data_IF_438219624809
#
_entry.id   IF_438219624809
#
_cell.length_a   1.000
_cell.length_b   1.000
_cell.length_c   1.000
_cell.angle_alpha   90.00
_cell.angle_beta   90.00
_cell.angle_gamma   90.00
#
_symmetry.space_group_name_H-M   'P 1'
#
loop_
_entity.id
_entity.type
_entity.pdbx_description
1 polymer ?
#
# COMPACT_ATOMS: atom_id res chain seq x y z
N UNK A 1 -2.16 -55.99 3.19
CA UNK A 1 -1.65 -54.95 3.24
C UNK A 1 -0.97 -54.46 4.79
N UNK A 2 0.12 -54.74 4.39
CA UNK A 2 1.05 -54.82 5.89
C UNK A 2 1.13 -53.58 7.07
N UNK A 3 0.73 -54.20 8.29
CA UNK A 3 0.30 -52.79 9.48
C UNK A 3 1.69 -52.41 9.46
N UNK A 4 3.01 -53.03 9.17
CA UNK A 4 3.98 -52.15 9.44
C UNK A 4 4.67 -51.03 8.61
N UNK A 5 3.67 -50.90 7.97
CA UNK A 5 3.79 -49.65 6.83
C UNK A 5 3.37 -48.25 7.23
N UNK A 6 1.83 -48.54 8.19
CA UNK A 6 1.61 -47.99 8.59
C UNK A 6 1.96 -47.37 10.12
N UNK A 7 2.58 -48.28 10.69
CA UNK A 7 3.20 -47.51 11.69
C UNK A 7 4.13 -46.77 11.91
N UNK A 8 5.32 -47.33 10.74
CA UNK A 8 6.50 -45.88 10.18
C UNK A 8 6.10 -44.89 9.67
N UNK A 9 4.97 -44.99 8.60
CA UNK A 9 4.41 -43.52 8.33
C UNK A 9 3.41 -42.37 9.68
N UNK A 10 3.05 -43.14 11.01
CA UNK A 10 2.61 -42.37 11.82
C UNK A 10 3.84 -41.59 12.73
N UNK A 11 4.78 -42.77 12.71
CA UNK A 11 5.95 -42.35 13.51
C UNK A 11 6.94 -40.88 12.32
N UNK A 12 6.71 -40.88 11.21
CA UNK A 12 7.40 -40.39 10.66
C UNK A 12 6.51 -38.74 10.78
N UNK A 13 5.23 -39.09 10.74
CA UNK A 13 4.57 -37.66 11.18
C UNK A 13 4.26 -36.94 12.31
N UNK A 14 4.10 -37.97 13.58
CA UNK A 14 4.84 -36.87 14.47
C UNK A 14 5.97 -36.58 15.31
N UNK A 15 6.70 -37.00 14.13
CA UNK A 15 8.22 -36.05 14.71
C UNK A 15 8.75 -34.80 13.54
N UNK A 16 7.62 -34.60 12.80
CA UNK A 16 7.33 -33.31 11.77
C UNK A 16 6.65 -32.42 12.90
N UNK A 17 5.67 -32.79 13.39
CA UNK A 17 4.97 -32.08 14.15
C UNK A 17 5.60 -31.32 15.54
N UNK A 18 6.25 -32.00 15.78
CA UNK A 18 7.38 -31.24 17.50
C UNK A 18 8.13 -30.41 16.85
N UNK A 19 9.27 -30.97 15.68
CA UNK A 19 10.00 -29.98 15.00
C UNK A 19 8.88 -28.42 14.87
N UNK A 20 8.25 -28.28 13.80
CA UNK A 20 7.18 -27.00 14.06
C UNK A 20 6.71 -26.48 15.60
N UNK A 21 6.58 -26.92 16.56
CA UNK A 21 5.98 -26.63 17.53
C UNK A 21 7.40 -25.71 18.42
N UNK A 22 8.25 -26.90 18.48
CA UNK A 22 9.67 -25.85 18.92
C UNK A 22 9.68 -24.69 18.33
N UNK A 23 9.82 -24.37 16.74
CA UNK A 23 10.28 -22.99 16.26
C UNK A 23 9.22 -21.52 16.22
N UNK A 24 8.09 -22.62 16.45
CA UNK A 24 7.19 -20.86 17.25
C UNK A 24 7.37 -21.07 18.37
N UNK A 25 7.61 -21.60 19.44
CA UNK A 25 8.23 -21.17 20.28
C UNK A 25 9.54 -20.26 20.54
N UNK A 26 10.34 -20.17 19.43
CA UNK A 26 11.90 -19.68 19.55
C UNK A 26 11.25 -18.60 19.36
N UNK A 27 10.40 -17.99 18.27
CA UNK A 27 10.19 -17.12 17.57
C UNK A 27 9.29 -15.77 18.53
N UNK A 28 8.55 -16.82 19.43
CA UNK A 28 7.84 -15.77 20.79
C UNK A 28 8.65 -14.97 21.27
N UNK A 29 9.84 -15.74 21.36
CA UNK A 29 10.89 -15.60 22.70
C UNK A 29 12.09 -14.19 22.40
N UNK A 30 11.78 -13.94 20.86
CA UNK A 30 12.70 -13.52 20.22
C UNK A 30 12.12 -11.98 20.40
N UNK A 31 10.98 -11.63 20.16
CA UNK A 31 10.11 -10.28 20.25
C UNK A 31 10.01 -9.65 21.48
N UNK A 32 10.14 -10.29 22.35
CA UNK A 32 9.74 -9.71 23.97
C UNK A 32 11.02 -9.22 24.63
N UNK A 33 11.92 -8.97 24.00
CA UNK A 33 13.61 -8.50 23.73
C UNK A 33 13.87 -7.17 23.27
N UNK A 34 13.08 -6.58 22.23
CA UNK A 34 13.11 -5.57 22.00
C UNK A 34 13.21 -4.08 23.06
N UNK A 35 13.87 -3.75 23.83
CA UNK A 35 14.02 -2.48 24.03
C UNK A 35 13.59 -1.52 23.98
N UNK A 36 12.23 -0.69 23.99
CA UNK A 36 11.98 0.51 23.84
C UNK A 36 13.23 1.92 23.66
N UNK A 37 13.85 1.88 22.58
CA UNK A 37 15.06 2.84 22.17
C UNK A 37 13.93 4.37 22.55
N UNK A 38 14.01 4.66 23.48
CA UNK A 38 13.93 6.14 23.27
C UNK A 38 14.63 6.73 22.71
N UNK A 39 14.71 7.43 21.29
CA UNK A 39 15.53 8.57 20.83
C UNK A 39 15.28 9.68 21.31
N UNK A 40 15.55 10.50 22.44
CA UNK A 40 15.73 11.71 22.95
C UNK A 40 16.58 12.17 21.53
N UNK A 41 15.96 13.00 20.85
CA UNK A 41 16.55 14.50 19.74
C UNK A 41 16.98 15.55 20.80
N UNK A 42 18.16 15.60 20.16
CA UNK A 42 18.62 16.97 21.31
C UNK A 42 18.70 18.08 20.69
N UNK A 43 17.78 18.89 21.46
CA UNK A 43 17.73 20.79 21.84
C UNK A 43 18.17 21.04 20.58
N UNK A 44 19.28 20.84 20.45
CA UNK A 44 20.31 21.68 19.62
C UNK A 44 19.97 21.94 18.23
N UNK A 45 19.54 21.01 17.40
CA UNK A 45 18.77 20.41 15.94
C UNK A 45 18.04 21.54 15.54
N UNK A 46 16.66 22.19 16.72
CA UNK A 46 15.74 22.74 16.07
C UNK A 46 16.01 24.30 15.87
N UNK A 47 17.10 24.60 15.85
CA UNK A 47 17.35 26.26 15.70
C UNK A 47 18.18 26.25 13.92
N UNK A 48 18.60 25.25 13.30
CA UNK A 48 19.30 24.98 12.01
C UNK A 48 18.32 25.44 11.20
N UNK A 49 17.48 24.84 11.57
CA UNK A 49 16.23 24.60 9.92
C UNK A 49 15.30 25.94 9.51
N UNK A 50 15.81 27.00 9.96
CA UNK A 50 14.83 28.21 10.22
C UNK A 50 15.90 28.96 9.20
N UNK A 51 17.13 28.91 8.42
CA UNK A 51 18.15 30.32 7.76
C UNK A 51 18.83 29.61 6.53
N UNK A 52 18.64 28.40 6.17
CA UNK A 52 19.17 27.89 4.65
C UNK A 52 18.16 27.45 4.26
N UNK A 53 17.77 28.32 2.55
CA UNK A 53 17.77 28.09 1.57
C UNK A 53 18.46 27.45 1.11
N UNK A 54 18.42 25.68 1.39
CA UNK A 54 19.46 24.84 1.11
C UNK A 54 18.39 24.36 -0.29
N UNK A 55 19.42 24.14 -1.55
CA UNK A 55 18.91 23.73 -2.81
C UNK A 55 18.94 22.33 -2.47
N UNK A 56 17.73 22.34 -2.78
CA UNK A 56 16.63 20.80 -2.25
C UNK A 56 17.16 19.50 -3.09
N UNK A 57 17.76 19.80 -3.86
CA UNK A 57 18.29 18.43 -5.00
C UNK A 57 19.57 18.13 -4.52
N UNK A 58 20.56 19.09 -3.91
CA UNK A 58 21.73 18.53 -3.19
C UNK A 58 21.70 17.92 -1.84
N UNK A 59 20.98 18.17 -0.94
CA UNK A 59 20.90 18.26 0.40
C UNK A 59 20.52 16.35 -0.13
N UNK A 60 19.37 16.28 -1.17
CA UNK A 60 19.21 14.92 -0.96
C UNK A 60 20.10 13.78 -1.62
N UNK A 61 21.34 14.08 -2.15
CA UNK A 61 22.46 13.22 -2.44
C UNK A 61 22.70 12.87 -1.09
N UNK A 62 23.47 13.89 -0.31
CA UNK A 62 24.14 13.28 1.00
C UNK A 62 23.56 12.50 2.10
N UNK A 63 22.09 12.50 2.22
CA UNK A 63 21.58 11.63 2.91
C UNK A 63 21.03 10.34 2.92
N UNK A 64 21.17 9.85 1.61
CA UNK A 64 20.47 8.97 0.87
C UNK A 64 18.62 8.95 1.16
N UNK A 65 17.76 10.62 1.70
CA UNK A 65 16.68 10.08 2.20
C UNK A 65 15.73 10.24 0.87
N UNK A 66 15.14 9.42 -0.08
CA UNK A 66 14.33 9.09 -1.00
C UNK A 66 12.92 10.30 -0.34
N UNK A 67 12.75 11.22 -1.55
CA UNK A 67 11.97 12.34 -1.46
C UNK A 67 10.42 11.76 -1.57
N UNK A 68 10.27 10.33 -1.60
CA UNK A 68 9.13 10.02 -1.41
C UNK A 68 8.63 9.60 -0.03
N UNK A 69 10.14 9.16 1.03
CA UNK A 69 9.82 8.66 2.31
C UNK A 69 9.61 9.92 3.02
N UNK A 70 10.27 11.41 2.29
CA UNK A 70 10.03 12.40 3.34
C UNK A 70 8.68 13.13 3.31
N UNK A 71 8.06 13.09 1.85
CA UNK A 71 6.63 13.68 1.38
C UNK A 71 5.27 12.67 2.11
N UNK A 72 6.19 11.22 2.49
CA UNK A 72 4.90 10.16 3.02
C UNK A 72 5.27 10.75 4.70
N UNK A 73 6.40 10.56 4.67
CA UNK A 73 6.37 11.13 6.70
C UNK A 73 5.24 12.38 6.66
N UNK A 74 5.31 13.71 6.17
CA UNK A 74 4.37 14.70 6.35
C UNK A 74 3.31 14.78 6.11
N UNK A 75 2.76 13.79 5.15
CA UNK A 75 1.28 13.46 4.63
C UNK A 75 0.61 12.91 5.23
N UNK A 76 -0.56 13.42 6.14
CA UNK A 76 -1.45 13.26 6.94
C UNK A 76 -2.70 12.06 5.95
N UNK A 77 -3.27 11.23 6.54
CA UNK A 77 -4.28 10.10 5.85
C UNK A 77 -5.52 9.81 6.45
N UNK A 78 -6.60 10.36 5.98
CA UNK A 78 -7.91 10.17 6.71
C UNK A 78 -8.32 8.79 5.92
N UNK A 79 -8.56 8.34 6.74
CA UNK A 79 -9.32 7.09 6.23
C UNK A 79 -10.87 6.89 5.67
N UNK A 80 -10.88 7.14 4.86
CA UNK A 80 -12.84 7.17 3.79
C UNK A 80 -13.30 5.06 3.80
N UNK A 81 -12.81 4.42 3.58
CA UNK A 81 -13.11 2.98 3.24
C UNK A 81 -12.14 1.79 3.04
N UNK A 82 -12.46 1.10 4.01
CA UNK A 82 -12.16 -0.12 4.62
C UNK A 82 -12.97 -1.03 3.31
N UNK A 83 -12.10 -2.36 3.51
CA UNK A 83 -12.73 -3.84 2.32
C UNK A 83 -13.57 -3.31 1.23
N UNK A 84 -12.75 -1.93 0.47
CA UNK A 84 -13.54 -1.16 -0.75
C UNK A 84 -12.93 -2.41 -1.52
N UNK A 85 -14.19 -2.75 -3.11
CA UNK A 85 -13.98 -3.01 -4.39
C UNK A 85 -13.51 -2.42 -5.25
N UNK A 86 -12.05 -2.65 -5.50
CA UNK A 86 -11.25 -2.11 -6.68
C UNK A 86 -10.79 -2.99 -8.01
N UNK A 87 -11.48 -1.97 -8.84
CA UNK A 87 -11.16 -2.82 -10.17
C UNK A 87 -10.17 -1.98 -11.42
N UNK A 88 -9.79 -2.23 -12.62
CA UNK A 88 -9.28 -1.21 -13.20
C UNK A 88 -9.91 -1.23 -14.66
N UNK A 89 -9.75 0.13 -15.13
CA UNK A 89 -10.38 0.51 -16.63
C UNK A 89 -9.44 -0.86 -17.81
N UNK A 90 -10.62 -0.94 -19.04
CA UNK A 90 -10.34 -1.44 -19.44
C UNK A 90 -9.16 -0.32 -20.76
N UNK A 91 -8.66 -1.23 -21.53
CA UNK A 91 -7.84 -0.65 -22.75
C UNK A 91 -8.41 0.52 -23.44
N UNK A 92 -9.96 0.07 -24.28
CA UNK A 92 -10.65 1.01 -24.75
C UNK A 92 -10.59 2.50 -24.48
N UNK A 93 -10.85 2.56 -23.14
CA UNK A 93 -11.20 4.16 -22.56
C UNK A 93 -9.48 4.72 -22.28
N UNK A 94 -8.75 4.40 -22.94
CA UNK A 94 -7.41 5.40 -23.03
C UNK A 94 -7.96 5.74 -24.02
N UNK A 95 -7.38 7.30 -24.09
CA UNK A 95 -7.21 8.59 -24.44
C UNK A 95 -8.49 9.14 -24.56
N UNK A 96 -9.44 8.95 -23.95
CA UNK A 96 -10.88 9.41 -23.92
C UNK A 96 -10.82 10.34 -22.76
N UNK A 97 -11.81 11.33 -23.20
CA UNK A 97 -11.97 12.41 -22.17
C UNK A 97 -13.01 11.49 -20.92
N UNK A 98 -12.03 11.92 -19.42
CA UNK A 98 -13.04 11.65 -18.21
C UNK A 98 -14.08 12.73 -17.91
N UNK A 99 -14.41 12.67 -16.81
CA UNK A 99 -15.91 13.06 -16.43
C UNK A 99 -15.05 15.06 -15.84
N UNK A 100 -14.12 14.79 -15.41
CA UNK A 100 -13.07 16.30 -15.06
C UNK A 100 -12.69 16.79 -16.49
N UNK A 101 -12.86 16.33 -17.58
CA UNK A 101 -12.42 16.92 -18.94
C UNK A 101 -11.26 16.43 -19.22
N UNK A 102 -10.45 15.83 -18.15
CA UNK A 102 -9.01 15.80 -18.33
C UNK A 102 -8.92 14.17 -19.40
N UNK A 103 -7.52 13.96 -20.71
CA UNK A 103 -7.73 12.84 -20.83
C UNK A 103 -6.80 12.08 -20.19
N UNK A 104 -7.75 10.52 -20.20
CA UNK A 104 -7.36 9.58 -19.38
C UNK A 104 -6.46 8.56 -20.02
N UNK A 105 -5.58 8.34 -19.41
CA UNK A 105 -4.40 7.38 -19.68
C UNK A 105 -4.38 5.86 -18.94
N UNK A 106 -4.17 5.47 -19.33
CA UNK A 106 -3.62 3.61 -18.26
C UNK A 106 -2.73 3.83 -17.63
N UNK A 107 -1.40 4.44 -18.66
CA UNK A 107 -0.02 4.31 -18.19
C UNK A 107 -0.04 5.76 -16.56
N UNK A 108 -1.08 6.49 -16.14
CA UNK A 108 -0.90 7.52 -15.28
C UNK A 108 -1.60 6.58 -13.78
N UNK A 109 -1.57 7.56 -13.18
CA UNK A 109 -1.94 7.24 -11.63
C UNK A 109 -3.14 7.94 -11.45
N UNK A 110 -4.46 7.82 -11.62
CA UNK A 110 -5.64 8.08 -11.74
C UNK A 110 -7.13 7.01 -11.20
N UNK A 111 -7.95 7.55 -11.08
CA UNK A 111 -8.91 7.09 -10.57
C UNK A 111 -10.36 7.15 -10.63
N UNK A 112 -11.52 6.61 -10.93
CA UNK A 112 -12.87 7.06 -11.22
C UNK A 112 -13.60 6.69 -9.71
N UNK A 113 -13.95 7.57 -9.28
CA UNK A 113 -14.92 7.66 -8.00
C UNK A 113 -16.34 7.99 -7.89
N UNK A 114 -17.33 7.33 -7.70
CA UNK A 114 -18.85 7.80 -7.58
C UNK A 114 -18.92 9.48 -6.78
N UNK A 115 -18.35 10.17 -5.90
CA UNK A 115 -19.01 10.65 -4.82
C UNK A 115 -17.82 11.80 -4.07
N UNK A 116 -16.41 11.29 -4.74
CA UNK A 116 -15.17 11.98 -3.99
C UNK A 116 -15.21 13.47 -5.27
N UNK A 117 -14.79 14.64 -4.60
CA UNK A 117 -14.30 15.57 -5.51
C UNK A 117 -13.36 15.47 -6.77
N UNK A 118 -13.32 15.86 -7.77
CA UNK A 118 -12.30 15.78 -8.91
C UNK A 118 -10.68 16.31 -8.38
N UNK A 119 -9.77 15.82 -8.51
CA UNK A 119 -8.41 16.43 -7.97
C UNK A 119 -7.76 15.52 -6.55
N UNK A 120 -9.54 15.42 -5.89
CA UNK A 120 -8.80 14.59 -4.63
C UNK A 120 -7.63 13.25 -4.99
N UNK A 121 -6.25 13.54 -4.06
CA UNK A 121 -5.88 12.60 -3.66
C UNK A 121 -6.66 11.38 -3.02
N UNK A 122 -5.84 9.98 -3.53
CA UNK A 122 -6.61 9.14 -2.65
C UNK A 122 -4.99 7.89 -2.43
N UNK A 123 -4.62 7.66 -1.67
CA UNK A 123 -4.26 6.57 -1.14
C UNK A 123 -4.62 5.15 -1.04
N UNK A 124 -4.75 4.13 -2.03
CA UNK A 124 -5.23 2.59 -2.02
C UNK A 124 -4.20 1.75 -2.03
N UNK A 125 -4.79 0.89 -0.77
CA UNK A 125 -3.73 -0.05 0.00
C UNK A 125 -4.16 -1.26 -0.48
N UNK A 126 -3.74 -2.69 -1.40
CA UNK A 126 -4.52 -3.91 -1.35
C UNK A 126 -4.34 -5.11 0.43
N UNK A 127 -5.13 -4.73 0.19
CA UNK A 127 -5.33 -5.66 1.91
C UNK A 127 -4.48 -6.84 2.09
N UNK A 128 -4.18 -7.40 1.14
CA UNK A 128 -3.67 -9.37 1.09
C UNK A 128 -2.03 -8.80 1.08
N UNK A 129 -1.82 -7.73 0.36
CA UNK A 129 -0.57 -7.49 0.37
C UNK A 129 0.27 -6.11 1.38
N UNK A 130 -0.28 -5.57 1.12
CA UNK A 130 -0.20 -4.41 1.84
C UNK A 130 0.39 -3.38 1.25
N UNK A 131 0.77 -3.31 -0.61
CA UNK A 131 1.28 -2.52 -1.16
C UNK A 131 0.55 -1.56 -2.02
N UNK A 132 0.65 -0.23 -1.83
CA UNK A 132 -0.24 0.68 -1.80
C UNK A 132 0.48 1.81 -3.27
N UNK A 133 -0.65 2.42 -3.57
CA UNK A 133 -0.42 3.89 -4.54
C UNK A 133 -1.19 4.66 -4.22
N UNK A 134 -0.61 6.08 -4.64
CA UNK A 134 -1.52 7.25 -4.57
C UNK A 134 -2.01 7.33 -6.41
N UNK A 135 -3.20 7.60 -6.09
CA UNK A 135 -4.01 7.85 -7.19
C UNK A 135 -5.11 9.39 -7.44
N UNK A 136 -5.14 10.26 -8.53
CA UNK A 136 -6.07 11.17 -8.48
C UNK A 136 -7.09 11.17 -8.97
N UNK A 137 -8.53 11.58 -7.94
CA UNK A 137 -9.74 11.27 -8.86
C UNK A 137 -10.26 12.03 -9.83
N UNK A 138 -10.39 11.21 -11.23
CA UNK A 138 -10.24 12.47 -12.48
C UNK A 138 -11.35 11.91 -13.26
N UNK A 139 -11.91 10.86 -12.79
CA UNK A 139 -13.44 10.12 -13.31
C UNK A 139 -14.28 9.89 -12.20
N UNK A 140 -15.60 9.83 -13.02
CA UNK A 140 -16.89 9.08 -11.91
C UNK A 140 -16.97 7.79 -12.88
N UNK A 141 -17.86 7.29 -11.75
CA UNK A 141 -17.62 5.39 -11.80
C UNK A 141 -17.08 4.99 -10.20
N UNK A 142 -17.34 3.95 -9.62
CA UNK A 142 -17.74 2.92 -10.78
C UNK A 142 -19.05 3.01 -11.27
N UNK A 143 -20.14 2.54 -12.17
CA UNK A 143 -21.27 2.49 -11.92
C UNK A 143 -21.75 1.33 -11.15
N UNK A 144 -20.90 0.32 -11.09
CA UNK A 144 -21.56 -1.25 -10.45
C UNK A 144 -21.72 -0.75 -9.26
N UNK A 145 -22.91 -1.68 -8.71
CA UNK A 145 -22.78 -1.19 -7.05
C UNK A 145 -21.72 -2.13 -6.09
N UNK A 146 -21.43 -2.88 -6.56
CA UNK A 146 -20.49 -3.72 -5.92
C UNK A 146 -19.12 -2.89 -5.91
N UNK A 147 -18.44 -2.17 -6.74
CA UNK A 147 -17.20 -1.34 -6.93
C UNK A 147 -17.25 -0.25 -6.45
N UNK A 148 -16.40 0.22 -5.32
CA UNK A 148 -16.30 1.55 -5.26
C UNK A 148 -15.43 2.13 -6.10
N UNK A 149 -14.46 1.87 -6.74
CA UNK A 149 -12.98 2.90 -7.22
C UNK A 149 -12.61 2.28 -8.74
N UNK A 150 -12.24 2.36 -9.50
CA UNK A 150 -11.99 1.84 -10.76
C UNK A 150 -10.44 2.85 -10.72
N UNK A 151 -9.21 1.99 -10.82
CA UNK A 151 -7.92 2.46 -11.06
C UNK A 151 -7.58 2.71 -12.30
N UNK A 152 -6.73 3.66 -13.10
CA UNK A 152 -5.79 3.38 -13.83
C UNK A 152 -5.57 1.91 -13.71
N UNK A 153 -4.97 0.83 -15.33
CA UNK A 153 -4.23 -0.26 -15.48
C UNK A 153 -3.16 -0.61 -14.32
N UNK A 154 -2.05 0.57 -14.83
CA UNK A 154 -0.53 1.05 -14.01
C UNK A 154 -1.19 0.78 -12.62
N UNK A 155 -1.60 1.92 -11.84
CA UNK A 155 -2.09 1.81 -10.53
C UNK A 155 -2.16 0.87 -9.89
N UNK A 156 -3.42 -0.33 -10.96
CA UNK A 156 -3.70 -1.33 -10.35
C UNK A 156 -2.55 -2.34 -10.24
N UNK A 157 -2.05 -2.75 -11.31
CA UNK A 157 -0.58 -3.53 -11.59
C UNK A 157 -0.24 -3.75 -10.60
N UNK A 158 0.24 -2.22 -10.00
CA UNK A 158 1.57 -1.91 -8.81
C UNK A 158 1.30 -2.45 -7.32
N UNK A 159 -0.23 -2.36 -7.20
CA UNK A 159 -0.88 -3.01 -5.81
C UNK A 159 -1.25 -4.44 -6.08
N UNK A 160 -1.59 -4.81 -7.35
CA UNK A 160 -1.74 -6.64 -6.91
C UNK A 160 -1.18 -7.72 -7.57
N UNK A 161 -1.62 -8.45 -6.39
CA UNK A 161 -0.32 -9.77 -6.78
C UNK A 161 -0.71 -10.91 -7.94
N UNK A 162 -2.37 -10.54 -7.87
CA UNK A 162 -2.62 -11.59 -8.79
C UNK A 162 -3.06 -10.70 -10.14
N UNK A 163 -2.54 -10.84 -11.15
CA UNK A 163 -2.77 -9.52 -12.18
C UNK A 163 -3.93 -9.61 -13.60
N UNK A 164 -4.63 -11.09 -12.88
CA UNK A 164 -5.43 -11.76 -13.84
C UNK A 164 -6.75 -11.49 -13.05
N UNK A 165 -7.03 -10.99 -11.67
CA UNK A 165 -7.87 -11.43 -11.29
C UNK A 165 -8.92 -10.52 -11.56
N UNK A 166 -8.39 -9.12 -12.19
CA UNK A 166 -9.39 -7.99 -12.83
C UNK A 166 -9.88 -6.98 -11.58
N UNK A 167 -10.25 -7.94 -9.73
CA UNK A 167 -10.53 -7.20 -8.90
C UNK A 167 -9.86 -7.42 -7.82
N UNK A 168 -9.58 -6.84 -6.88
CA UNK A 168 -8.89 -6.85 -5.37
C UNK A 168 -9.62 -5.79 -4.44
N UNK A 169 -9.51 -6.42 -2.94
CA UNK A 169 -9.96 -5.79 -1.82
C UNK A 169 -8.96 -3.91 -1.51
N UNK A 170 -9.56 -3.49 -1.24
CA UNK A 170 -8.47 -2.35 -1.19
C UNK A 170 -8.74 -1.98 0.16
N UNK A 171 -7.51 -0.82 0.84
CA UNK A 171 -8.44 0.04 1.99
C UNK A 171 -8.08 1.40 1.29
N UNK A 172 -8.92 2.81 0.95
CA UNK A 172 -9.12 3.82 0.99
C UNK A 172 -8.80 4.90 1.75
N UNK A 173 -7.83 5.57 1.47
CA UNK A 173 -6.85 6.72 2.35
C UNK A 173 -7.47 8.37 1.54
N UNK A 174 -7.88 9.27 2.03
CA UNK A 174 -7.65 10.49 1.43
C UNK A 174 -6.13 10.94 1.80
N UNK A 175 -5.68 11.32 0.81
CA UNK A 175 -4.12 12.27 1.20
C UNK A 175 -4.76 13.84 1.64
N UNK A 176 -4.72 14.18 3.12
CA UNK A 176 -4.61 15.79 3.23
C UNK A 176 -3.13 16.29 3.47
N UNK A 177 -3.14 16.61 2.50
CA UNK A 177 -2.13 18.08 2.16
C UNK A 177 -2.08 18.80 2.82
N UNK A 178 -1.11 19.24 3.96
CA UNK A 178 -0.79 20.43 4.88
C UNK A 178 -1.04 22.24 3.66
N UNK A 179 -2.45 22.81 4.24
CA UNK A 179 -2.65 24.35 3.57
C UNK A 179 -0.87 25.21 4.31
#
# INVERSE_FOLDING_TARGET
>A
MNNKIFILFFILFTSLFTSISAQKKQNKKAISKAKTVKITVPKEQEKVVAAVKVDTFKFKTILGIDSLNLYHANTKFRLFKKNAHASYYHKKFNGRRTASGKKFDNNGYTAAHKKLPFGTKLKVTNEANGKSVIVEVTDRGPFSKAREIDLSRRAFMEITSNKNSGVTIVTIEEVIEPK
#
